data_IF_171807640206
#
_entry.id   IF_171807640206
#
_cell.length_a   1.000
_cell.length_b   1.000
_cell.length_c   1.000
_cell.angle_alpha   90.00
_cell.angle_beta   90.00
_cell.angle_gamma   90.00
#
_symmetry.space_group_name_H-M   'P 1'
#
loop_
_entity.id
_entity.type
_entity.pdbx_description
1 polymer ?
#
# COMPACT_ATOMS: atom_id res chain seq x y z
N UNK A 1 -9.90 9.18 -20.22
CA UNK A 1 -11.30 9.55 -19.66
C UNK A 1 -11.97 10.60 -20.36
N UNK A 2 -13.23 10.50 -20.17
CA UNK A 2 -14.09 11.36 -20.62
C UNK A 2 -14.57 12.20 -19.82
N UNK A 3 -13.83 11.75 -18.64
CA UNK A 3 -14.32 12.88 -17.41
C UNK A 3 -12.98 12.93 -16.57
N UNK A 4 -13.37 14.92 -15.75
CA UNK A 4 -12.29 15.46 -15.49
C UNK A 4 -12.20 14.54 -13.87
N UNK A 5 -12.82 13.44 -13.56
CA UNK A 5 -12.80 12.62 -11.77
C UNK A 5 -11.60 12.33 -11.85
N UNK A 6 -10.94 12.05 -10.83
CA UNK A 6 -9.97 11.85 -9.87
C UNK A 6 -10.22 9.92 -10.13
N UNK A 7 -9.51 9.14 -10.23
CA UNK A 7 -9.42 8.28 -10.30
C UNK A 7 -8.18 7.84 -8.89
N UNK A 8 -8.66 7.18 -7.77
CA UNK A 8 -7.59 6.50 -6.90
C UNK A 8 -8.07 5.01 -6.44
N UNK A 9 -7.11 4.21 -6.12
CA UNK A 9 -6.92 3.04 -5.57
C UNK A 9 -6.59 2.58 -4.50
N UNK A 10 -7.47 1.67 -3.86
CA UNK A 10 -6.72 1.19 -1.83
C UNK A 10 -6.25 -0.30 -2.82
N UNK A 11 -5.15 -0.85 -2.23
CA UNK A 11 -4.91 -2.15 -2.23
C UNK A 11 -3.84 -2.59 -1.55
N UNK A 12 -3.31 -3.73 -1.41
CA UNK A 12 -2.72 -4.42 -0.49
C UNK A 12 -0.81 -4.71 -1.63
N UNK A 13 -1.23 -4.46 -2.55
CA UNK A 13 0.33 -4.40 -3.50
C UNK A 13 0.38 -5.70 -3.70
N UNK A 14 -0.48 -6.57 -3.59
CA UNK A 14 0.20 -8.26 -4.00
C UNK A 14 -0.26 -8.66 -5.30
N UNK A 15 -0.44 -7.98 -6.22
CA UNK A 15 -1.02 -8.76 -7.55
C UNK A 15 -0.03 -9.17 -8.43
N UNK A 16 1.02 -8.89 -8.27
CA UNK A 16 2.31 -9.66 -8.81
C UNK A 16 2.29 -11.29 -8.91
N UNK A 17 1.75 -11.35 -7.39
CA UNK A 17 2.45 -12.28 -6.56
C UNK A 17 0.87 -13.14 -7.07
N UNK A 18 -0.61 -12.81 -7.61
CA UNK A 18 -2.09 -12.82 -7.47
C UNK A 18 -2.15 -13.41 -9.31
N UNK A 19 -1.09 -12.25 -10.20
CA UNK A 19 -1.19 -12.44 -11.57
C UNK A 19 0.59 -12.01 -12.09
N UNK A 20 1.21 -13.21 -12.27
CA UNK A 20 2.58 -12.47 -12.40
C UNK A 20 2.88 -12.21 -13.81
N UNK A 21 2.21 -11.72 -14.84
CA UNK A 21 2.12 -11.61 -16.11
C UNK A 21 1.30 -10.15 -16.32
N UNK A 22 0.46 -9.82 -14.64
CA UNK A 22 0.24 -8.05 -15.05
C UNK A 22 0.80 -7.19 -15.44
N UNK A 23 0.56 -6.75 -16.66
CA UNK A 23 1.27 -5.16 -16.81
C UNK A 23 1.23 -4.15 -15.88
N UNK A 24 1.96 -3.64 -15.19
CA UNK A 24 1.79 -2.71 -13.82
C UNK A 24 1.95 -1.28 -14.92
N UNK A 25 2.77 -1.31 -15.87
CA UNK A 25 2.33 0.02 -16.64
C UNK A 25 1.13 0.09 -16.96
N UNK A 26 0.35 -0.84 -17.69
CA UNK A 26 -1.35 -0.41 -17.82
C UNK A 26 -2.36 0.44 -17.38
N UNK A 27 -1.41 0.79 -16.23
CA UNK A 27 -2.26 1.60 -15.10
C UNK A 27 -1.33 3.14 -14.88
N UNK A 28 -0.41 3.61 -16.39
CA UNK A 28 -0.23 4.77 -16.13
C UNK A 28 -0.93 5.59 -17.06
N UNK A 29 -1.33 6.77 -16.47
CA UNK A 29 -2.29 7.78 -16.99
C UNK A 29 -3.99 7.16 -17.41
N UNK A 30 -4.07 5.73 -16.53
CA UNK A 30 -5.51 5.64 -16.22
C UNK A 30 -6.11 5.77 -14.78
N UNK A 31 -4.94 6.11 -13.92
CA UNK A 31 -4.79 6.09 -11.87
C UNK A 31 -4.20 6.89 -11.99
N UNK A 32 -5.34 7.98 -11.28
CA UNK A 32 -4.15 8.98 -10.43
C UNK A 32 -3.75 9.04 -9.20
N UNK A 33 -4.07 7.93 -8.02
CA UNK A 33 -3.50 8.07 -6.99
C UNK A 33 -3.89 6.65 -6.76
N UNK A 34 -2.70 6.05 -5.78
CA UNK A 34 -2.54 4.48 -5.45
C UNK A 34 -2.29 4.45 -4.02
N UNK A 35 -3.05 4.08 -3.30
CA UNK A 35 -2.67 3.94 -1.95
C UNK A 35 -2.40 1.92 -1.43
N UNK A 36 -1.55 1.62 -0.52
CA UNK A 36 -0.86 0.45 -0.35
C UNK A 36 -0.92 0.51 0.63
N UNK A 37 -1.49 -0.60 1.18
CA UNK A 37 -1.62 -0.98 2.42
C UNK A 37 0.07 -1.39 3.17
N UNK A 38 1.08 -0.80 4.07
CA UNK A 38 1.99 -1.08 4.35
C UNK A 38 1.72 -1.96 5.68
N UNK A 39 0.67 -1.96 6.53
CA UNK A 39 0.43 -2.47 7.52
C UNK A 39 1.35 -2.71 8.90
N UNK A 40 3.10 -2.76 8.25
CA UNK A 40 3.73 -3.57 9.57
C UNK A 40 5.16 -3.02 8.91
N UNK A 41 6.29 -2.93 9.82
CA UNK A 41 7.76 -2.21 8.97
C UNK A 41 8.72 -3.34 8.60
N UNK A 42 8.18 -4.99 9.04
CA UNK A 42 9.37 -6.24 8.72
C UNK A 42 8.13 -7.16 8.27
N UNK A 43 8.68 -8.20 7.46
CA UNK A 43 8.27 -9.07 6.57
C UNK A 43 7.46 -10.53 7.67
N UNK A 44 7.82 -10.30 8.81
CA UNK A 44 7.66 -11.79 9.63
C UNK A 44 6.25 -10.53 10.53
N UNK A 45 6.18 -9.08 10.75
CA UNK A 45 4.94 -8.50 11.34
C UNK A 45 3.78 -8.45 10.17
N UNK A 46 4.26 -7.94 9.33
CA UNK A 46 3.48 -7.95 8.08
C UNK A 46 2.61 -8.77 7.73
N UNK A 47 3.07 -10.23 8.00
CA UNK A 47 2.65 -12.11 7.93
C UNK A 47 1.70 -12.36 9.12
N UNK A 48 2.06 -11.61 10.23
CA UNK A 48 1.21 -11.91 11.08
C UNK A 48 -0.06 -11.35 11.14
N UNK A 49 0.09 -9.98 11.23
CA UNK A 49 -0.92 -8.93 10.67
C UNK A 49 -1.92 -8.96 9.32
N UNK A 50 -1.30 -9.81 8.36
CA UNK A 50 -2.21 -9.71 6.83
C UNK A 50 -2.95 -11.15 6.86
N UNK A 51 -1.76 -12.29 7.40
CA UNK A 51 -2.31 -13.56 7.28
C UNK A 51 -2.18 -14.16 5.84
N UNK A 52 -1.40 -12.71 5.05
CA UNK A 52 -1.29 -13.60 3.44
C UNK A 52 -1.12 -14.72 3.37
N UNK A 53 -1.85 -15.61 2.27
CA UNK A 53 -1.61 -17.12 1.32
C UNK A 53 -0.47 -16.97 1.38
N UNK A 54 0.33 -15.82 0.44
CA UNK A 54 1.61 -16.23 -0.12
C UNK A 54 3.02 -15.98 1.02
N UNK A 55 2.48 -15.94 2.08
CA UNK A 55 3.81 -15.97 3.26
C UNK A 55 4.36 -14.96 3.31
N UNK A 56 5.60 -14.74 3.48
CA UNK A 56 7.03 -13.91 3.63
C UNK A 56 7.16 -13.11 2.39
N UNK A 57 7.28 -14.20 1.38
CA UNK A 57 7.60 -12.96 0.10
C UNK A 57 5.92 -11.95 -0.42
N UNK A 58 5.19 -12.11 0.09
CA UNK A 58 4.26 -10.91 0.38
C UNK A 58 4.74 -9.73 0.66
N UNK A 59 5.90 -9.29 1.16
CA UNK A 59 5.83 -8.34 1.96
C UNK A 59 6.77 -7.52 1.34
N UNK A 60 7.73 -7.77 0.31
CA UNK A 60 8.68 -7.93 -0.67
C UNK A 60 7.81 -7.36 -2.09
N UNK A 61 7.16 -8.38 -2.37
CA UNK A 61 6.14 -8.26 -3.45
C UNK A 61 5.06 -6.51 -3.19
N UNK A 62 4.61 -6.14 -1.93
CA UNK A 62 3.90 -5.52 -1.98
C UNK A 62 5.14 -4.04 -1.91
N UNK A 63 6.19 -3.91 -1.80
CA UNK A 63 7.05 -3.00 -1.61
C UNK A 63 7.75 -2.72 -3.05
N UNK A 64 7.82 -4.00 -3.94
CA UNK A 64 8.01 -3.79 -5.29
C UNK A 64 7.31 -3.15 -6.01
N UNK A 65 6.02 -3.80 -6.15
CA UNK A 65 4.62 -2.71 -6.40
C UNK A 65 4.62 -1.31 -5.85
N UNK A 66 4.77 -1.37 -4.44
CA UNK A 66 5.42 0.17 -4.33
C UNK A 66 5.90 1.36 -5.16
N UNK A 67 7.16 0.71 -5.16
CA UNK A 67 8.08 1.52 -6.34
C UNK A 67 8.03 1.48 -7.39
N UNK A 68 7.79 0.22 -8.27
CA UNK A 68 7.17 0.30 -9.61
C UNK A 68 6.40 1.31 -9.66
N UNK A 69 5.03 1.29 -8.94
CA UNK A 69 3.96 2.48 -9.54
C UNK A 69 4.00 3.46 -9.29
N UNK A 70 4.85 4.22 -8.04
CA UNK A 70 5.55 5.32 -7.69
C UNK A 70 6.65 5.81 -8.92
N UNK A 71 7.47 5.09 -9.38
CA UNK A 71 8.25 5.66 -10.77
C UNK A 71 6.97 6.06 -11.78
N UNK A 72 6.03 6.04 -11.86
CA UNK A 72 4.92 6.45 -13.14
C UNK A 72 3.41 6.96 -12.76
N UNK A 73 3.00 6.37 -11.65
CA UNK A 73 2.19 6.98 -11.31
C UNK A 73 2.05 8.18 -10.56
N UNK A 74 1.40 9.53 -10.70
CA UNK A 74 0.89 10.79 -9.78
C UNK A 74 1.57 10.55 -8.44
N UNK A 75 0.57 10.09 -7.67
CA UNK A 75 0.50 9.87 -6.32
C UNK A 75 0.26 8.81 -5.87
N UNK A 76 1.22 7.67 -5.43
CA UNK A 76 1.37 6.87 -4.68
C UNK A 76 1.81 7.05 -3.40
N UNK A 77 1.13 6.37 -2.38
CA UNK A 77 1.62 6.31 -0.54
C UNK A 77 1.55 5.12 -0.10
N UNK A 78 2.50 4.67 0.48
CA UNK A 78 2.64 3.18 1.58
C UNK A 78 1.33 3.92 2.75
N UNK A 79 0.81 3.21 3.14
CA UNK A 79 -0.25 3.46 4.16
C UNK A 79 -0.32 2.46 5.19
N UNK A 80 -0.39 2.97 6.43
CA UNK A 80 -0.73 2.57 8.04
C UNK A 80 -1.91 2.80 8.58
N UNK A 81 -2.69 2.33 9.70
CA UNK A 81 -3.02 2.46 10.60
C UNK A 81 -2.45 2.63 12.31
N UNK A 82 -2.95 3.68 12.55
CA UNK A 82 -2.20 4.41 14.07
C UNK A 82 -1.98 3.79 15.47
N UNK A 83 -2.52 1.83 15.16
CA UNK A 83 -3.10 0.84 15.91
C UNK A 83 -1.78 -0.11 16.53
N UNK A 84 -1.00 0.16 15.59
CA UNK A 84 0.22 -0.71 15.47
C UNK A 84 1.40 -0.27 16.69
N UNK A 85 1.22 1.22 17.67
CA UNK A 85 2.09 1.63 18.46
C UNK A 85 2.57 2.46 17.66
N UNK A 86 3.49 3.69 18.36
CA UNK A 86 4.61 4.42 17.99
C UNK A 86 5.79 3.80 17.20
N UNK A 87 6.44 3.21 18.24
CA UNK A 87 7.93 2.60 17.58
C UNK A 87 7.56 2.11 16.55
N UNK A 88 6.17 1.08 16.15
CA UNK A 88 6.76 0.31 14.83
C UNK A 88 5.80 1.28 13.87
N UNK A 89 5.17 2.51 13.96
CA UNK A 89 4.99 3.68 13.18
C UNK A 89 6.24 4.56 12.66
N UNK A 90 6.97 4.75 13.68
CA UNK A 90 8.35 5.29 13.32
C UNK A 90 9.37 4.53 12.13
N UNK A 91 9.42 2.78 12.65
CA UNK A 91 10.20 1.81 11.68
C UNK A 91 9.62 1.48 10.56
N UNK A 92 7.87 1.94 10.17
CA UNK A 92 7.19 1.87 8.77
C UNK A 92 7.76 3.24 8.25
N UNK A 93 8.09 4.60 9.03
CA UNK A 93 8.72 6.13 7.88
C UNK A 93 9.68 5.10 7.87
N UNK A 94 10.80 4.68 8.42
CA UNK A 94 12.35 4.19 8.26
C UNK A 94 11.89 3.71 7.00
N UNK A 95 11.38 2.00 6.63
CA UNK A 95 10.82 1.76 5.64
C UNK A 95 10.50 2.42 4.43
N UNK A 96 9.79 3.69 4.56
CA UNK A 96 9.19 4.22 3.47
C UNK A 96 10.05 5.28 2.38
N UNK A 97 10.86 5.34 3.66
CA UNK A 97 12.02 6.27 3.23
C UNK A 97 13.00 5.47 2.65
N UNK A 98 13.52 4.06 3.26
CA UNK A 98 14.34 3.55 2.07
C UNK A 98 13.69 3.05 0.90
N UNK A 99 12.72 3.09 0.70
CA UNK A 99 12.18 2.41 -0.73
C UNK A 99 11.92 3.79 -1.56
N UNK A 100 11.89 5.02 -0.80
CA UNK A 100 11.60 6.22 -1.23
C UNK A 100 10.26 6.40 -1.85
N UNK A 101 8.97 5.42 -0.99
CA UNK A 101 7.63 5.98 -1.58
C UNK A 101 6.92 6.43 -0.08
N UNK A 102 6.16 7.86 -0.33
CA UNK A 102 6.06 8.82 0.90
C UNK A 102 4.82 7.60 1.86
N UNK A 103 4.69 7.79 3.36
CA UNK A 103 4.10 7.04 4.16
C UNK A 103 2.98 7.98 4.37
N UNK A 104 1.76 7.77 4.70
CA UNK A 104 0.53 8.20 5.42
C UNK A 104 0.44 7.31 6.45
N UNK A 105 -0.03 8.06 7.21
CA UNK A 105 -0.59 6.89 8.57
C UNK A 105 -2.09 7.80 8.99
N UNK A 106 -2.72 6.69 9.43
CA UNK A 106 -4.21 7.27 9.20
C UNK A 106 -4.17 6.89 10.78
N UNK A 107 -5.33 7.36 11.03
CA UNK A 107 -6.15 7.36 12.60
C UNK A 107 -6.95 6.25 12.36
N UNK A 108 -7.21 5.50 13.48
CA UNK A 108 -8.39 4.49 13.86
C UNK A 108 -9.23 5.53 14.37
N UNK A 109 -10.31 5.01 13.35
CA UNK A 109 -11.81 4.92 13.49
C UNK A 109 -12.85 4.16 14.50
N UNK A 110 -12.77 4.74 14.96
CA UNK A 110 -13.61 4.11 16.19
C UNK A 110 -15.27 3.40 15.79
N UNK A 111 -16.04 4.83 15.13
CA UNK A 111 -16.88 5.04 15.15
C UNK A 111 -17.55 5.13 13.16
N UNK A 112 -17.91 3.81 13.03
CA UNK A 112 -18.20 3.40 11.71
C UNK A 112 -19.64 3.86 12.22
N UNK A 113 -19.87 5.03 11.66
CA UNK A 113 -21.88 4.83 11.83
C UNK A 113 -21.99 3.72 10.76
N UNK A 114 -22.70 2.99 11.30
CA UNK A 114 -23.88 2.05 10.30
C UNK A 114 -24.12 3.19 9.32
N UNK A 115 -24.35 2.52 8.44
CA UNK A 115 -25.44 3.86 7.21
C UNK A 115 -26.79 3.28 7.40
N UNK A 116 -27.61 4.01 8.04
CA UNK A 116 -28.75 3.79 8.23
C UNK A 116 -29.57 3.44 6.66
#
# INVERSE_FOLDING_TARGET
>A
SQTDMKIRINTNGLVSLMHPTFDLYSMRGVIDSLSISLNASDPHKYLEITKSRFGLPSYNSMLNFAIVAHSFIPDVKLTIVDVIGEEEVEKCRERAKDVGVPLRVRAFISNNRDYD
#
